data_IF_251524430400
#
_entry.id   IF_251524430400
#
_cell.length_a   1.000
_cell.length_b   1.000
_cell.length_c   1.000
_cell.angle_alpha   90.00
_cell.angle_beta   90.00
_cell.angle_gamma   90.00
#
_symmetry.space_group_name_H-M   'P 1'
#
loop_
_entity.id
_entity.type
_entity.pdbx_description
1 polymer ?
#
# COMPACT_ATOMS: atom_id res chain seq x y z
N UNK A 1 -18.53 22.43 23.41
CA UNK A 1 -18.37 21.77 22.23
C UNK A 1 -17.46 21.12 21.70
N UNK A 2 -17.03 20.03 21.86
CA UNK A 2 -15.58 19.02 21.72
C UNK A 2 -15.85 18.58 20.07
N UNK A 3 -15.35 18.73 19.21
CA UNK A 3 -15.53 17.83 17.72
C UNK A 3 -13.98 17.04 17.67
N UNK A 4 -14.46 15.53 17.34
CA UNK A 4 -13.21 14.78 17.35
C UNK A 4 -13.25 14.85 15.66
N UNK A 5 -11.99 14.88 15.09
CA UNK A 5 -11.79 14.57 13.57
C UNK A 5 -10.64 13.25 13.56
N UNK A 6 -11.09 12.64 11.95
CA UNK A 6 -10.17 11.52 12.17
C UNK A 6 -8.83 11.88 12.06
N UNK A 7 -7.88 12.97 11.50
CA UNK A 7 -6.99 13.38 11.10
C UNK A 7 -6.69 14.93 10.93
N UNK A 8 -5.71 15.73 11.24
CA UNK A 8 -5.41 16.88 11.78
C UNK A 8 -5.70 17.49 10.31
N UNK A 9 -5.86 16.92 8.88
CA UNK A 9 -5.82 17.31 7.78
C UNK A 9 -7.38 17.09 7.78
N UNK A 10 -8.61 16.73 7.96
CA UNK A 10 -9.59 17.04 7.92
C UNK A 10 -10.50 17.74 8.93
N UNK A 11 -9.43 17.78 9.65
CA UNK A 11 -9.84 19.40 10.81
C UNK A 11 -9.79 20.49 10.08
N UNK A 12 -8.83 20.26 9.42
CA UNK A 12 -7.74 21.96 8.65
C UNK A 12 -8.96 22.24 7.75
N UNK A 13 -9.53 21.00 7.11
CA UNK A 13 -10.17 21.37 5.86
C UNK A 13 -11.29 22.01 6.32
N UNK A 14 -12.16 21.43 7.36
CA UNK A 14 -13.23 21.89 7.98
C UNK A 14 -13.16 23.23 8.62
N UNK A 15 -12.26 23.56 9.06
CA UNK A 15 -12.01 24.97 9.80
C UNK A 15 -12.02 26.01 9.10
N UNK A 16 -11.41 25.79 7.91
CA UNK A 16 -11.38 26.63 6.68
C UNK A 16 -12.69 26.46 5.89
N UNK A 17 -13.37 25.79 6.34
CA UNK A 17 -15.11 26.05 5.24
C UNK A 17 -15.91 27.16 5.34
N UNK A 18 -16.19 27.89 4.44
CA UNK A 18 -17.43 28.93 4.73
C UNK A 18 -18.08 28.70 5.77
N UNK A 19 -18.40 27.58 6.16
CA UNK A 19 -19.78 27.26 7.14
C UNK A 19 -19.13 27.46 8.64
N UNK A 20 -17.85 27.15 8.56
CA UNK A 20 -17.11 27.67 9.94
C UNK A 20 -16.68 28.80 10.49
N UNK A 21 -16.96 29.58 9.02
CA UNK A 21 -16.71 30.93 9.06
C UNK A 21 -16.55 31.84 10.10
N UNK A 22 -17.81 31.85 10.76
CA UNK A 22 -18.47 32.48 12.21
C UNK A 22 -17.69 32.06 13.25
N UNK A 23 -17.50 30.82 13.28
CA UNK A 23 -17.44 30.35 14.68
C UNK A 23 -15.62 30.82 14.79
N UNK A 24 -14.88 30.90 13.87
CA UNK A 24 -13.70 30.85 14.10
C UNK A 24 -13.04 31.53 15.10
N UNK A 25 -13.54 32.87 15.67
CA UNK A 25 -13.11 33.57 15.94
C UNK A 25 -13.86 32.95 18.11
N UNK A 26 -14.22 31.45 17.86
CA UNK A 26 -14.91 31.08 19.21
C UNK A 26 -14.34 29.91 19.33
N UNK A 27 -13.26 29.41 18.15
CA UNK A 27 -12.55 28.04 18.33
C UNK A 27 -11.43 27.96 18.76
N UNK A 28 -10.91 26.66 19.11
CA UNK A 28 -9.18 26.13 19.52
C UNK A 28 -9.20 25.42 18.66
N UNK A 29 -8.30 25.09 17.89
CA UNK A 29 -7.69 23.54 17.49
C UNK A 29 -6.49 22.99 18.40
N UNK A 30 -6.64 21.63 18.43
CA UNK A 30 -5.63 20.68 19.06
C UNK A 30 -5.68 19.57 17.65
N UNK A 31 -3.52 19.36 17.74
CA UNK A 31 -3.36 18.45 17.28
C UNK A 31 -2.38 17.41 17.39
N UNK A 32 -1.55 16.12 17.49
CA UNK A 32 -0.61 16.25 17.60
C UNK A 32 0.87 16.43 17.63
N UNK A 33 0.88 17.25 16.92
CA UNK A 33 1.78 18.31 16.54
C UNK A 33 1.78 20.14 17.59
N UNK A 34 1.16 20.06 18.41
CA UNK A 34 0.82 20.83 19.03
C UNK A 34 1.32 20.68 20.16
N UNK A 35 2.94 21.91 20.39
CA UNK A 35 3.46 21.78 22.32
C UNK A 35 2.54 22.08 22.92
N UNK A 36 3.28 21.13 23.96
CA UNK A 36 2.75 20.44 25.55
C UNK A 36 2.08 21.72 26.53
N UNK A 37 2.53 22.69 26.20
CA UNK A 37 1.68 23.71 27.02
C UNK A 37 0.73 24.55 26.26
N UNK A 38 0.68 24.68 24.82
CA UNK A 38 -0.59 24.63 24.41
C UNK A 38 -2.07 23.70 24.11
N UNK A 39 -1.47 22.47 24.36
CA UNK A 39 -2.34 21.56 24.38
C UNK A 39 -2.56 21.51 25.68
N UNK A 40 -1.83 21.75 26.73
CA UNK A 40 -2.95 21.74 27.90
C UNK A 40 -3.19 23.01 28.29
N UNK A 41 -3.49 24.09 27.95
CA UNK A 41 -3.81 25.60 27.78
C UNK A 41 -5.44 24.85 27.16
N UNK A 42 -5.33 24.13 25.96
CA UNK A 42 -6.38 24.02 25.25
C UNK A 42 -7.56 22.86 26.03
N UNK A 43 -7.15 22.24 26.51
CA UNK A 43 -7.57 21.05 27.45
C UNK A 43 -8.34 21.77 28.40
N UNK A 44 -8.06 22.52 28.96
CA UNK A 44 -8.15 23.33 30.28
C UNK A 44 -9.63 24.29 29.81
N UNK A 45 -9.27 25.07 28.51
CA UNK A 45 -10.28 25.51 27.97
C UNK A 45 -11.89 25.67 27.87
N UNK A 46 -11.49 23.69 27.18
CA UNK A 46 -12.47 23.12 25.93
C UNK A 46 -13.54 22.99 26.38
N UNK A 47 -14.29 22.93 27.91
CA UNK A 47 -15.22 22.97 28.62
C UNK A 47 -15.75 24.63 28.47
N UNK A 48 -15.11 25.58 28.70
CA UNK A 48 -15.57 26.61 29.00
C UNK A 48 -17.08 26.92 28.33
N UNK A 49 -17.66 28.27 29.19
CA UNK A 49 -19.19 28.27 27.89
C UNK A 49 -18.86 29.30 26.60
N UNK A 50 -19.49 29.02 25.54
CA UNK A 50 -19.30 29.39 24.16
C UNK A 50 -18.31 28.69 23.84
N UNK A 51 -17.52 27.89 24.05
CA UNK A 51 -16.32 27.32 23.30
C UNK A 51 -15.95 25.96 22.59
N UNK A 52 -15.47 26.54 21.34
CA UNK A 52 -15.73 25.17 20.55
C UNK A 52 -14.70 24.22 20.27
N UNK A 53 -14.27 23.53 21.08
CA UNK A 53 -12.77 22.93 20.09
C UNK A 53 -12.79 21.67 19.35
N UNK A 54 -11.94 22.23 18.68
CA UNK A 54 -11.42 20.88 17.38
C UNK A 54 -10.41 20.04 17.51
N UNK A 55 -10.62 18.64 17.46
CA UNK A 55 -9.34 17.80 17.76
C UNK A 55 -9.04 16.68 16.75
N UNK A 56 -8.00 16.43 16.61
CA UNK A 56 -7.88 14.81 16.00
C UNK A 56 -7.66 13.39 17.14
N UNK A 57 -8.18 12.48 16.24
CA UNK A 57 -8.59 11.49 16.93
C UNK A 57 -7.69 11.42 18.21
N UNK A 58 -6.37 11.13 18.42
CA UNK A 58 -5.30 11.21 19.06
C UNK A 58 -5.87 11.76 20.87
N UNK A 59 -6.52 12.83 21.09
CA UNK A 59 -6.71 12.92 21.74
C UNK A 59 -8.29 12.76 22.61
N UNK A 60 -8.86 11.82 21.64
CA UNK A 60 -9.50 10.78 22.33
C UNK A 60 -9.86 10.00 23.30
N UNK A 61 -8.22 9.64 23.46
CA UNK A 61 -7.81 8.74 24.21
C UNK A 61 -6.90 9.66 25.29
N UNK A 62 -6.71 9.36 26.61
CA UNK A 62 -6.01 9.79 27.62
C UNK A 62 -6.16 11.18 27.99
N UNK A 63 -6.93 12.10 27.55
CA UNK A 63 -7.70 13.35 27.29
C UNK A 63 -8.58 13.53 28.50
N UNK A 64 -8.39 14.69 30.10
CA UNK A 64 -9.48 14.58 30.83
C UNK A 64 -9.92 15.76 30.58
N UNK A 65 -11.33 16.05 29.88
CA UNK A 65 -12.33 17.27 29.93
C UNK A 65 -12.96 17.40 30.98
N UNK A 66 -12.69 17.53 32.22
CA UNK A 66 -13.44 18.37 33.21
C UNK A 66 -13.93 19.30 33.30
N UNK A 67 -15.74 19.52 33.36
CA UNK A 67 -16.27 21.02 33.47
C UNK A 67 -16.48 21.11 34.70
N UNK A 68 -15.88 22.58 34.75
CA UNK A 68 -15.82 23.00 36.41
C UNK A 68 -17.08 24.13 36.32
N UNK A 69 -17.59 24.46 35.04
CA UNK A 69 -18.45 25.69 34.83
C UNK A 69 -20.22 25.37 34.89
N UNK A 70 -20.60 26.13 36.19
CA UNK A 70 -22.01 25.38 36.67
C UNK A 70 -22.95 25.89 35.64
N UNK A 71 -22.54 26.92 34.47
CA UNK A 71 -23.43 27.30 33.65
C UNK A 71 -23.85 26.61 32.34
N UNK A 72 -22.58 25.77 32.21
CA UNK A 72 -22.57 24.71 31.43
C UNK A 72 -23.08 23.64 31.70
N UNK A 73 -23.02 23.14 32.63
CA UNK A 73 -23.80 22.00 33.67
C UNK A 73 -25.07 22.22 33.39
N UNK A 74 -25.91 23.61 33.63
CA UNK A 74 -27.09 23.69 33.73
C UNK A 74 -27.38 24.10 31.98
N UNK A 75 -26.72 24.12 30.96
CA UNK A 75 -27.02 24.12 29.94
C UNK A 75 -27.05 22.55 29.31
N UNK A 76 -26.70 21.14 29.88
CA UNK A 76 -27.16 20.13 29.96
C UNK A 76 -25.23 19.58 29.34
N UNK A 77 -24.73 19.82 29.73
CA UNK A 77 -23.13 19.47 29.82
C UNK A 77 -22.29 20.03 28.26
N UNK A 78 -21.53 19.10 28.54
CA UNK A 78 -20.46 19.16 27.42
C UNK A 78 -21.20 18.58 26.18
N UNK A 79 -20.94 18.97 25.13
CA UNK A 79 -21.18 18.27 23.62
C UNK A 79 -20.35 17.84 23.23
N UNK A 80 -20.47 16.30 23.15
CA UNK A 80 -18.96 15.76 21.77
C UNK A 80 -19.52 15.34 20.78
N UNK A 81 -19.05 15.99 19.71
CA UNK A 81 -19.10 15.02 18.68
C UNK A 81 -17.98 14.55 18.15
N UNK A 82 -18.21 13.24 17.36
CA UNK A 82 -17.36 12.04 16.57
C UNK A 82 -17.73 12.75 15.07
N UNK A 83 -16.94 13.12 14.02
CA UNK A 83 -17.10 13.64 12.81
C UNK A 83 -16.44 12.25 11.69
N UNK A 84 -16.47 11.09 12.59
CA UNK A 84 -15.89 9.95 12.44
C UNK A 84 -16.47 8.79 12.62
N UNK A 85 -16.32 7.76 11.31
CA UNK A 85 -16.62 6.25 12.35
C UNK A 85 -15.41 5.59 12.55
N UNK A 86 -15.46 5.13 14.08
CA UNK A 86 -14.46 4.70 14.34
C UNK A 86 -14.02 3.31 14.05
N UNK A 87 -12.76 2.87 14.32
CA UNK A 87 -12.38 1.12 13.58
C UNK A 87 -13.03 0.31 14.69
N UNK A 88 -13.22 0.68 16.04
CA UNK A 88 -13.28 0.01 16.57
C UNK A 88 -14.46 0.54 17.85
N UNK A 89 -15.80 -0.67 18.37
CA UNK A 89 -16.63 0.17 19.56
C UNK A 89 -15.59 0.84 20.52
N UNK A 90 -14.46 0.40 21.02
CA UNK A 90 -14.27 0.83 22.10
C UNK A 90 -13.42 1.72 22.06
N UNK A 91 -13.12 2.65 20.84
CA UNK A 91 -12.51 3.85 20.50
C UNK A 91 -14.20 5.08 20.87
N UNK A 92 -15.12 4.43 19.84
CA UNK A 92 -15.94 4.95 20.20
C UNK A 92 -16.42 5.29 21.67
N UNK A 93 -16.30 4.32 22.06
CA UNK A 93 -16.46 4.39 23.57
C UNK A 93 -15.97 5.49 24.55
N UNK A 94 -14.86 5.59 24.25
CA UNK A 94 -13.64 6.21 24.48
C UNK A 94 -13.84 7.66 24.61
N UNK A 95 -14.00 8.01 23.11
CA UNK A 95 -15.03 9.34 22.50
C UNK A 95 -15.64 9.77 23.85
N UNK A 96 -16.87 8.98 23.44
CA UNK A 96 -18.10 9.32 24.37
C UNK A 96 -18.15 9.56 25.44
N UNK A 97 -16.88 9.12 25.98
CA UNK A 97 -16.85 8.61 27.33
C UNK A 97 -16.19 10.45 28.32
N UNK A 98 -15.40 11.24 26.61
CA UNK A 98 -15.17 12.49 27.14
C UNK A 98 -16.01 13.59 27.45
N UNK A 99 -17.40 13.29 27.55
CA UNK A 99 -18.72 13.86 27.71
C UNK A 99 -19.52 13.36 29.38
N UNK A 100 -20.25 14.00 29.53
CA UNK A 100 -21.05 13.52 31.19
C UNK A 100 -20.44 12.66 32.24
N UNK A 101 -18.66 13.35 32.76
CA UNK A 101 -18.55 12.57 33.54
C UNK A 101 -18.77 12.42 34.73
N UNK A 102 -18.24 11.69 36.02
CA UNK A 102 -18.78 11.43 36.70
C UNK A 102 -20.57 11.92 37.48
N UNK A 103 -21.15 11.68 36.63
CA UNK A 103 -23.00 11.59 36.69
C UNK A 103 -22.91 13.60 36.32
N UNK A 104 -22.51 13.95 35.50
CA UNK A 104 -22.65 15.28 35.04
C UNK A 104 -23.16 14.73 34.05
N UNK A 105 -24.41 16.08 33.73
CA UNK A 105 -24.89 16.21 32.24
C UNK A 105 -24.56 16.29 31.08
N UNK A 106 -24.58 15.64 30.05
CA UNK A 106 -23.91 15.86 28.77
C UNK A 106 -24.46 14.83 27.33
N UNK A 107 -23.99 14.93 26.14
CA UNK A 107 -24.31 14.54 25.27
C UNK A 107 -23.18 14.57 24.66
N UNK A 108 -23.59 13.11 23.36
CA UNK A 108 -22.89 12.89 22.60
C UNK A 108 -23.75 12.21 20.90
N UNK A 109 -22.69 12.78 19.69
CA UNK A 109 -23.12 12.11 18.66
C UNK A 109 -22.58 11.97 17.66
N UNK A 110 -22.71 11.35 16.46
CA UNK A 110 -21.62 10.60 15.61
C UNK A 110 -22.58 11.79 14.14
N UNK A 111 -21.28 12.47 13.59
CA UNK A 111 -21.91 13.26 11.94
C UNK A 111 -21.03 12.76 11.25
N UNK A 112 -21.32 11.81 10.01
CA UNK A 112 -20.55 10.87 9.38
C UNK A 112 -20.83 11.56 7.63
N UNK A 113 -20.41 11.37 6.74
CA UNK A 113 -21.04 11.15 5.55
C UNK A 113 -20.72 10.27 4.75
N UNK A 114 -21.62 9.40 3.58
CA UNK A 114 -21.76 8.70 3.03
C UNK A 114 -20.11 7.91 2.33
N UNK A 115 -19.61 8.88 2.20
CA UNK A 115 -18.03 8.31 1.85
C UNK A 115 -17.42 7.60 2.97
N UNK A 116 -17.31 7.99 4.32
CA UNK A 116 -16.80 7.79 4.97
C UNK A 116 -17.31 6.07 5.67
N UNK A 117 -19.11 5.45 5.17
CA UNK A 117 -19.88 5.24 5.54
C UNK A 117 -19.42 3.56 4.65
N UNK A 118 -19.06 3.82 3.37
CA UNK A 118 -18.87 3.15 2.55
C UNK A 118 -17.37 2.43 2.72
N UNK A 119 -16.55 2.67 3.64
CA UNK A 119 -15.53 2.19 3.77
C UNK A 119 -15.63 0.74 4.72
N UNK A 120 -16.47 0.97 5.14
CA UNK A 120 -17.21 -0.21 6.08
C UNK A 120 -18.21 -1.19 5.56
N UNK A 121 -18.26 -1.01 4.29
CA UNK A 121 -19.60 -1.78 3.14
C UNK A 121 -20.65 -1.16 2.83
N UNK A 122 -21.23 0.11 3.52
CA UNK A 122 -22.51 0.11 4.10
C UNK A 122 -22.36 1.64 2.69
N UNK A 123 -23.32 0.37 1.12
CA UNK A 123 -23.86 1.10 0.39
C UNK A 123 -24.74 1.84 0.58
N UNK A 124 -25.63 2.80 -0.60
CA UNK A 124 -26.51 3.55 -0.76
C UNK A 124 -27.75 3.01 -0.35
N UNK A 125 -28.10 1.47 -1.07
CA UNK A 125 -29.26 0.88 -0.36
C UNK A 125 -29.38 0.56 1.23
N UNK A 126 -28.47 0.59 2.00
CA UNK A 126 -28.41 0.02 3.38
C UNK A 126 -28.67 1.53 4.00
N UNK A 127 -28.17 2.81 3.31
CA UNK A 127 -28.42 3.98 4.03
C UNK A 127 -29.91 4.23 3.37
N UNK A 128 -30.22 4.13 2.34
CA UNK A 128 -31.79 4.32 2.44
C UNK A 128 -32.63 3.53 3.40
N UNK A 129 -32.60 2.44 3.61
CA UNK A 129 -33.20 1.51 4.81
C UNK A 129 -33.05 2.39 6.04
N UNK A 130 -31.71 2.42 6.67
CA UNK A 130 -31.08 3.12 7.80
C UNK A 130 -31.94 4.53 8.22
N UNK A 131 -31.98 5.65 6.71
CA UNK A 131 -33.48 6.58 6.91
C UNK A 131 -34.79 6.16 6.96
N UNK A 132 -35.17 5.31 6.24
CA UNK A 132 -36.48 4.63 6.33
C UNK A 132 -36.62 4.15 7.88
N UNK A 133 -35.81 3.36 8.29
CA UNK A 133 -36.22 2.92 9.38
C UNK A 133 -35.84 3.77 10.53
N UNK A 134 -35.62 4.92 10.37
CA UNK A 134 -35.20 5.48 11.99
C UNK A 134 -33.81 4.86 12.48
N UNK A 135 -33.14 3.56 12.48
CA UNK A 135 -31.93 3.08 13.05
C UNK A 135 -30.45 3.11 12.43
N UNK A 136 -30.05 4.28 13.04
CA UNK A 136 -28.58 4.33 12.21
C UNK A 136 -27.66 3.62 12.87
N UNK A 137 -27.60 3.44 14.19
CA UNK A 137 -26.67 3.00 14.92
C UNK A 137 -26.28 1.34 15.16
N UNK A 138 -27.76 1.00 14.97
CA UNK A 138 -27.27 -0.88 14.65
C UNK A 138 -26.81 -1.14 13.86
N UNK A 139 -27.07 -0.73 12.43
CA UNK A 139 -26.54 -0.74 11.29
C UNK A 139 -24.68 -0.30 10.89
N UNK A 140 -24.70 0.70 11.97
CA UNK A 140 -23.28 1.11 11.68
C UNK A 140 -22.34 0.32 12.64
N UNK A 141 -23.19 0.12 13.54
CA UNK A 141 -22.22 -0.53 14.99
C UNK A 141 -21.69 -2.23 14.04
N UNK A 142 -22.94 -3.16 13.54
CA UNK A 142 -22.68 -4.27 12.69
C UNK A 142 -21.70 -4.19 11.33
N UNK A 143 -21.64 -3.37 10.51
CA UNK A 143 -20.93 -3.41 9.41
C UNK A 143 -19.28 -2.79 10.04
N UNK A 144 -19.41 -2.27 11.11
CA UNK A 144 -17.73 -1.72 11.70
C UNK A 144 -17.53 -3.60 12.36
N UNK A 145 -18.27 -4.61 13.07
CA UNK A 145 -17.55 -5.26 13.35
C UNK A 145 -17.35 -6.35 12.69
N UNK A 146 -18.29 -6.27 11.46
CA UNK A 146 -17.93 -7.35 10.15
C UNK A 146 -16.54 -6.75 9.57
N UNK A 147 -16.17 -5.56 9.26
CA UNK A 147 -15.11 -5.22 8.67
C UNK A 147 -13.95 -5.65 9.76
N UNK A 148 -14.25 -4.93 11.23
CA UNK A 148 -12.45 -5.17 12.31
C UNK A 148 -12.66 -6.54 12.19
N UNK A 149 -13.81 -7.25 12.32
CA UNK A 149 -13.19 -8.68 12.52
C UNK A 149 -12.28 -9.82 11.08
N UNK A 150 -12.58 -9.25 10.10
CA UNK A 150 -11.44 -9.19 8.79
C UNK A 150 -10.33 -8.98 9.09
N UNK A 151 -10.13 -7.33 9.81
CA UNK A 151 -8.94 -7.25 10.32
C UNK A 151 -8.20 -7.74 11.06
N UNK A 152 -8.87 -8.33 12.11
CA UNK A 152 -8.49 -8.81 13.41
C UNK A 152 -7.89 -9.98 12.74
N UNK A 153 -8.16 -11.25 12.43
CA UNK A 153 -7.99 -12.52 11.52
C UNK A 153 -6.50 -12.45 10.71
N UNK A 154 -6.55 -11.25 10.22
CA UNK A 154 -4.97 -10.90 9.48
C UNK A 154 -4.27 -10.55 10.62
N UNK A 155 -4.39 -9.14 11.32
CA UNK A 155 -3.48 -9.43 12.72
C UNK A 155 -2.79 -10.09 13.15
N UNK A 156 -4.20 -11.52 13.77
CA UNK A 156 -3.64 -12.54 14.49
C UNK A 156 -2.91 -13.03 13.66
N UNK A 157 -2.81 -13.83 12.63
CA UNK A 157 -1.81 -14.54 11.74
C UNK A 157 -0.19 -13.74 11.79
N UNK A 158 -0.62 -12.50 11.58
CA UNK A 158 0.60 -12.00 11.26
C UNK A 158 1.58 -12.13 12.78
N UNK A 159 0.72 -11.72 13.74
CA UNK A 159 1.50 -12.14 15.54
C UNK A 159 1.92 -12.79 15.45
N UNK A 160 1.28 -14.40 15.18
CA UNK A 160 1.63 -15.35 15.67
C UNK A 160 3.14 -15.48 14.41
N UNK A 161 3.23 -15.35 13.28
CA UNK A 161 4.34 -15.41 12.66
C UNK A 161 5.79 -14.32 12.95
N UNK A 162 5.46 -13.31 13.66
CA UNK A 162 5.94 -11.72 14.28
C UNK A 162 6.19 -12.65 15.65
N UNK A 163 5.81 -13.46 16.66
CA UNK A 163 6.30 -14.19 17.67
C UNK A 163 7.01 -15.49 17.80
N UNK A 164 6.86 -16.23 16.23
CA UNK A 164 7.72 -17.33 16.13
C UNK A 164 8.99 -16.78 15.52
N UNK A 165 9.28 -15.79 14.80
CA UNK A 165 10.79 -15.14 14.25
C UNK A 165 11.10 -14.42 15.55
N UNK A 166 10.79 -13.93 16.35
CA UNK A 166 10.66 -12.91 17.72
C UNK A 166 12.04 -14.38 18.27
N UNK A 167 11.25 -15.32 18.53
CA UNK A 167 11.45 -16.46 19.20
C UNK A 167 12.81 -16.91 18.97
N UNK A 168 13.10 -17.42 17.46
CA UNK A 168 13.95 -18.03 16.94
C UNK A 168 15.30 -16.85 16.78
N UNK A 169 15.21 -15.39 16.54
CA UNK A 169 15.99 -14.13 17.00
C UNK A 169 16.90 -14.41 18.31
N UNK A 170 15.87 -14.76 19.22
CA UNK A 170 15.99 -14.37 20.59
C UNK A 170 16.87 -15.69 20.80
N UNK A 171 16.61 -17.00 20.55
CA UNK A 171 17.38 -18.29 20.57
C UNK A 171 18.71 -18.13 19.63
N UNK A 172 18.93 -17.18 18.67
CA UNK A 172 20.08 -17.23 18.08
C UNK A 172 21.15 -16.22 18.83
N UNK A 173 20.51 -14.88 19.17
CA UNK A 173 20.72 -14.41 20.08
C UNK A 173 22.04 -14.86 21.50
N UNK A 174 20.90 -15.56 22.15
CA UNK A 174 21.97 -16.35 23.36
C UNK A 174 22.34 -17.13 23.17
N UNK A 175 23.03 -17.92 21.49
CA UNK A 175 23.71 -18.64 21.50
C UNK A 175 24.65 -18.04 20.98
N UNK A 176 24.89 -17.05 20.38
CA UNK A 176 25.98 -15.93 20.27
C UNK A 176 26.03 -15.48 21.34
N UNK A 177 26.11 -15.36 22.40
CA UNK A 177 26.44 -14.72 23.24
C UNK A 177 27.36 -15.88 24.33
N UNK A 178 26.45 -17.16 24.21
CA UNK A 178 27.48 -18.81 24.72
C UNK A 178 28.72 -18.67 23.71
N UNK A 179 28.63 -18.46 22.85
CA UNK A 179 29.60 -18.96 21.32
C UNK A 179 30.67 -17.68 22.21
N UNK A 180 30.50 -16.19 22.29
CA UNK A 180 31.49 -15.85 22.97
C UNK A 180 32.16 -15.52 24.44
N UNK A 181 31.08 -15.91 25.38
CA UNK A 181 31.60 -16.37 26.57
C UNK A 181 32.54 -18.00 26.42
N UNK A 182 32.16 -18.74 25.50
CA UNK A 182 32.88 -20.17 25.83
C UNK A 182 32.58 -21.05 24.28
N UNK A 183 33.63 -20.94 23.52
CA UNK A 183 33.46 -21.23 22.23
C UNK A 183 33.41 -23.02 22.22
N UNK A 184 32.70 -23.99 22.76
CA UNK A 184 32.58 -25.08 22.60
C UNK A 184 32.64 -25.80 21.21
N UNK A 185 32.83 -27.03 20.71
CA UNK A 185 32.12 -27.49 19.88
C UNK A 185 30.49 -27.84 19.25
N UNK A 186 29.78 -27.91 20.51
CA UNK A 186 28.57 -28.17 20.38
C UNK A 186 27.73 -26.83 20.39
N UNK A 187 28.24 -25.46 20.80
CA UNK A 187 27.69 -23.67 20.82
C UNK A 187 28.56 -23.91 19.76
N UNK A 188 28.96 -23.67 18.98
CA UNK A 188 29.55 -23.62 17.52
C UNK A 188 28.57 -23.98 16.85
N UNK A 189 28.40 -25.77 16.60
CA UNK A 189 27.50 -26.41 15.66
C UNK A 189 25.80 -25.90 16.12
N UNK A 190 25.71 -25.15 16.90
CA UNK A 190 24.14 -24.81 17.53
C UNK A 190 24.07 -23.44 16.71
N UNK A 191 25.33 -22.83 16.54
CA UNK A 191 25.28 -21.35 16.27
C UNK A 191 25.30 -21.43 14.46
N UNK A 192 25.91 -22.39 13.91
CA UNK A 192 25.88 -23.01 12.33
C UNK A 192 24.78 -23.10 12.27
N UNK A 193 24.24 -24.35 12.90
CA UNK A 193 22.56 -24.35 12.53
C UNK A 193 21.59 -23.60 12.72
N UNK A 194 21.75 -22.99 13.49
CA UNK A 194 20.79 -21.67 13.71
C UNK A 194 21.31 -20.35 12.72
N UNK A 195 22.39 -20.65 12.03
CA UNK A 195 22.29 -19.48 11.28
C UNK A 195 22.21 -19.93 9.73
N UNK A 196 22.30 -21.26 9.82
CA UNK A 196 21.65 -21.95 8.71
C UNK A 196 20.05 -21.91 8.02
N UNK A 197 19.77 -22.03 9.38
CA UNK A 197 18.08 -22.31 9.35
C UNK A 197 17.84 -20.59 9.14
N UNK A 198 18.29 -19.50 9.58
CA UNK A 198 18.05 -17.63 9.24
C UNK A 198 18.93 -17.46 8.02
N UNK A 199 19.70 -18.07 7.66
CA UNK A 199 20.93 -17.55 6.29
C UNK A 199 20.20 -18.86 5.36
N UNK A 200 19.22 -19.04 5.09
CA UNK A 200 18.78 -20.28 4.24
C UNK A 200 19.74 -20.54 2.54
N UNK A 201 20.44 -20.80 2.95
CA UNK A 201 22.03 -21.73 1.90
C UNK A 201 21.87 -22.98 2.39
N UNK A 202 21.08 -24.06 1.94
CA UNK A 202 21.22 -25.60 1.47
C UNK A 202 22.12 -25.79 1.30
N UNK A 203 22.88 -27.17 2.23
CA UNK A 203 24.01 -27.59 0.77
C UNK A 203 24.68 -28.24 0.13
N UNK A 204 23.40 -27.82 -0.19
CA UNK A 204 23.06 -28.45 -1.80
C UNK A 204 23.60 -26.88 -3.11
N UNK A 205 23.68 -26.43 -2.31
CA UNK A 205 24.02 -24.67 -2.60
C UNK A 205 25.09 -24.73 -3.38
N UNK A 206 26.36 -25.77 -3.23
CA UNK A 206 27.70 -25.75 -3.93
C UNK A 206 27.88 -25.34 -5.66
N UNK A 207 26.67 -26.63 -6.00
CA UNK A 207 26.20 -27.13 -7.54
C UNK A 207 25.07 -25.87 -8.15
N UNK A 208 24.40 -24.94 -7.42
CA UNK A 208 23.31 -23.88 -8.00
C UNK A 208 23.67 -22.42 -7.72
N UNK A 209 25.25 -21.95 -7.59
CA UNK A 209 25.98 -20.95 -8.31
C UNK A 209 25.65 -21.10 -9.10
N UNK A 210 26.18 -21.96 -10.17
CA UNK A 210 26.11 -22.11 -11.99
C UNK A 210 25.25 -21.46 -12.50
N UNK A 211 23.78 -21.61 -12.22
CA UNK A 211 22.75 -20.62 -12.54
C UNK A 211 22.14 -19.33 -11.42
N UNK A 212 22.41 -18.11 -12.99
CA UNK A 212 22.05 -17.13 -12.33
C UNK A 212 20.59 -17.21 -11.86
N UNK A 213 20.10 -16.16 -10.53
CA UNK A 213 18.52 -16.06 -10.31
C UNK A 213 17.54 -15.46 -11.62
N UNK A 214 16.33 -16.25 -11.86
CA UNK A 214 15.42 -15.33 -12.49
C UNK A 214 15.03 -14.05 -11.96
N UNK A 215 15.45 -13.02 -13.00
CA UNK A 215 14.82 -11.79 -12.28
C UNK A 215 13.43 -11.61 -13.62
N UNK A 216 12.56 -10.67 -12.48
CA UNK A 216 11.55 -10.09 -13.17
C UNK A 216 11.24 -8.49 -13.07
N UNK A 217 10.89 -7.86 -13.61
CA UNK A 217 10.82 -6.29 -13.34
C UNK A 217 9.11 -6.38 -13.38
N UNK A 218 9.02 -5.44 -12.96
CA UNK A 218 7.45 -5.31 -12.79
C UNK A 218 7.30 -3.66 -12.80
N UNK A 219 7.17 -3.27 -13.86
CA UNK A 219 6.78 -1.81 -14.27
C UNK A 219 4.95 -1.50 -14.11
N UNK A 220 4.86 -0.14 -13.29
CA UNK A 220 3.73 0.27 -13.02
C UNK A 220 3.76 1.77 -13.44
N UNK A 221 2.55 1.63 -13.76
CA UNK A 221 1.80 3.22 -13.62
C UNK A 221 2.16 4.31 -12.22
N UNK A 222 2.74 5.12 -12.16
CA UNK A 222 2.72 5.63 -11.17
C UNK A 222 1.47 7.15 -11.21
N UNK A 223 0.95 7.77 -12.35
CA UNK A 223 0.03 8.74 -12.37
C UNK A 223 -0.73 9.08 -12.21
N UNK A 224 -1.60 10.20 -12.23
CA UNK A 224 -2.68 10.43 -11.01
C UNK A 224 -4.11 10.08 -11.88
N UNK A 225 -4.06 9.22 -13.28
CA UNK A 225 -4.98 8.52 -13.52
C UNK A 225 -5.28 7.02 -12.11
N UNK A 226 -3.86 6.61 -11.92
CA UNK A 226 -4.19 5.58 -11.64
C UNK A 226 -4.30 5.83 -9.53
N UNK A 227 -5.07 6.82 -9.32
CA UNK A 227 -5.14 7.39 -8.20
C UNK A 227 -6.48 6.14 -7.59
N UNK A 228 -7.37 5.66 -8.25
CA UNK A 228 -8.18 4.97 -7.49
C UNK A 228 -8.02 3.69 -7.40
N UNK A 229 -6.31 3.18 -8.16
CA UNK A 229 -6.32 1.73 -8.44
C UNK A 229 -5.21 1.35 -7.80
N UNK A 230 -4.29 2.55 -7.87
CA UNK A 230 -3.04 2.00 -7.26
C UNK A 230 -2.96 1.35 -6.16
N UNK A 231 -3.35 1.63 -4.89
CA UNK A 231 -3.41 0.30 -3.47
C UNK A 231 -4.22 -1.13 -3.93
N UNK A 232 -4.66 -0.77 -5.14
CA UNK A 232 -5.71 -2.22 -5.04
C UNK A 232 -4.08 -3.05 -5.70
N UNK A 233 -3.54 -2.28 -6.72
CA UNK A 233 -2.55 -3.16 -7.61
C UNK A 233 -1.37 -3.25 -6.47
N UNK A 234 -0.90 -2.38 -5.58
CA UNK A 234 0.13 -2.68 -4.85
C UNK A 234 -0.16 -3.81 -4.22
N UNK A 235 -1.23 -4.21 -3.33
CA UNK A 235 -2.48 -5.09 -2.64
C UNK A 235 -1.69 -6.81 -3.56
N UNK A 236 -2.07 -6.52 -4.95
CA UNK A 236 -2.41 -8.06 -5.77
C UNK A 236 -1.06 -8.20 -5.86
N UNK A 237 0.30 -7.05 -6.03
CA UNK A 237 1.52 -7.32 -5.94
C UNK A 237 2.03 -8.02 -4.72
N UNK A 238 1.64 -7.41 -3.86
CA UNK A 238 1.92 -8.36 -2.04
C UNK A 238 1.59 -9.49 -2.15
N UNK A 239 0.14 -9.89 -2.46
CA UNK A 239 -0.57 -11.40 -2.76
C UNK A 239 -0.10 -12.24 -3.50
N UNK A 240 0.42 -11.40 -4.82
CA UNK A 240 0.44 -12.61 -5.52
C UNK A 240 2.55 -12.87 -5.19
N UNK A 241 3.30 -12.06 -4.53
CA UNK A 241 4.74 -12.47 -4.08
C UNK A 241 4.23 -13.44 -2.89
N UNK A 242 3.67 -12.84 -2.15
CA UNK A 242 3.01 -14.21 -1.22
C UNK A 242 2.70 -15.49 -1.92
N UNK A 243 2.03 -15.76 -2.54
CA UNK A 243 1.52 -16.98 -3.06
C UNK A 243 2.56 -17.83 -3.75
N UNK A 244 3.49 -17.08 -4.23
CA UNK A 244 4.57 -17.79 -5.16
C UNK A 244 5.53 -18.35 -3.86
N UNK A 245 5.96 -17.08 -3.01
CA UNK A 245 6.79 -17.55 -1.77
C UNK A 245 5.93 -18.65 -1.35
N UNK A 246 5.00 -18.77 -1.02
CA UNK A 246 3.99 -19.98 -0.61
C UNK A 246 4.15 -21.51 -0.76
N UNK A 247 4.06 -21.26 -2.40
CA UNK A 247 4.40 -22.63 -3.23
C UNK A 247 5.53 -23.29 -3.09
N UNK A 248 7.03 -22.19 -3.37
CA UNK A 248 8.39 -22.26 -3.48
C UNK A 248 8.89 -22.95 -2.29
N UNK A 249 8.51 -22.21 -0.79
CA UNK A 249 8.47 -23.03 0.56
C UNK A 249 8.20 -24.41 0.20
N UNK A 250 6.59 -24.85 0.28
CA UNK A 250 6.11 -25.95 0.48
C UNK A 250 7.36 -26.92 -0.33
N UNK A 251 8.22 -26.70 -1.11
CA UNK A 251 8.88 -27.88 -1.63
C UNK A 251 10.53 -27.80 -1.39
N UNK A 252 10.63 -26.67 -0.25
CA UNK A 252 12.30 -26.96 0.15
C UNK A 252 13.55 -26.33 -0.70
N UNK A 253 12.53 -25.30 -2.03
CA UNK A 253 13.74 -24.92 -2.63
C UNK A 253 13.91 -23.48 -1.92
N UNK A 254 15.35 -23.32 -2.17
CA UNK A 254 15.52 -21.73 -2.44
C UNK A 254 15.64 -21.08 -3.49
N UNK A 255 14.71 -19.68 -3.02
CA UNK A 255 14.34 -18.55 -3.89
C UNK A 255 14.83 -18.85 -5.29
N UNK A 256 14.62 -18.98 -6.43
CA UNK A 256 15.24 -19.28 -7.28
C UNK A 256 15.19 -18.06 -8.45
N UNK A 257 14.10 -16.80 -7.59
CA UNK A 257 13.89 -15.51 -8.38
C UNK A 257 14.18 -14.03 -7.23
N UNK A 258 14.18 -13.09 -8.11
CA UNK A 258 14.20 -11.87 -7.79
C UNK A 258 13.50 -11.08 -8.39
N UNK A 259 12.53 -9.80 -7.63
CA UNK A 259 11.94 -8.91 -8.43
C UNK A 259 12.09 -7.71 -7.91
N UNK A 260 12.05 -7.07 -9.01
CA UNK A 260 12.16 -5.40 -9.06
C UNK A 260 10.79 -4.75 -8.91
N UNK A 261 10.18 -3.76 -8.42
CA UNK A 261 9.16 -3.18 -8.89
C UNK A 261 9.61 -2.07 -9.42
N UNK A 262 9.34 -1.21 -10.16
CA UNK A 262 9.51 -0.17 -11.24
C UNK A 262 8.52 0.99 -11.46
N UNK A 263 8.12 2.16 -10.96
CA UNK A 263 7.37 3.18 -10.86
C UNK A 263 7.59 4.18 -12.24
N UNK A 264 7.23 4.28 -13.24
CA UNK A 264 6.95 4.94 -14.46
C UNK A 264 6.28 5.85 -14.10
N UNK A 265 6.36 7.57 -14.48
CA UNK A 265 5.45 8.92 -14.95
C UNK A 265 5.86 9.32 -16.49
N UNK A 266 5.17 10.30 -15.80
CA UNK A 266 5.49 11.07 -17.12
C UNK A 266 6.08 12.17 -17.09
N UNK A 267 6.82 13.05 -18.40
CA UNK A 267 7.68 14.35 -18.43
C UNK A 267 7.40 15.27 -17.80
N UNK A 268 6.09 15.50 -17.17
CA UNK A 268 6.09 16.44 -16.46
C UNK A 268 6.13 16.56 -14.95
N UNK A 269 7.13 15.17 -14.88
CA UNK A 269 7.55 15.60 -13.58
C UNK A 269 9.39 15.51 -13.46
N UNK A 270 10.01 15.96 -12.12
CA UNK A 270 11.48 15.74 -12.29
C UNK A 270 11.93 14.26 -12.55
N UNK A 271 13.51 13.91 -12.52
CA UNK A 271 14.15 13.18 -12.56
C UNK A 271 13.29 11.87 -11.23
N UNK A 272 13.43 12.88 -10.23
CA UNK A 272 13.56 11.66 -8.83
C UNK A 272 12.46 11.38 -8.85
N UNK A 273 10.75 11.32 -10.05
CA UNK A 273 9.71 10.95 -9.61
C UNK A 273 9.45 10.24 -10.81
N UNK A 274 10.32 10.73 -12.43
CA UNK A 274 10.02 10.29 -13.61
C UNK A 274 10.28 8.67 -13.56
N UNK A 275 11.03 7.81 -12.79
CA UNK A 275 10.94 6.65 -12.70
C UNK A 275 11.73 6.45 -11.35
N UNK A 276 10.84 5.69 -10.57
CA UNK A 276 11.33 4.99 -9.47
C UNK A 276 11.39 3.43 -8.80
N UNK A 277 12.61 2.66 -8.74
CA UNK A 277 12.89 1.40 -9.12
C UNK A 277 13.41 1.03 -7.35
N UNK A 278 12.79 -0.61 -6.85
CA UNK A 278 13.15 -0.78 -5.65
C UNK A 278 14.35 -1.51 -5.87
N UNK A 279 15.25 -1.89 -4.86
CA UNK A 279 16.14 -3.03 -5.25
C UNK A 279 15.28 -4.66 -6.06
N UNK A 280 16.21 -5.56 -6.31
CA UNK A 280 15.85 -6.65 -6.99
C UNK A 280 16.08 -7.36 -5.61
N UNK A 281 14.28 -7.84 -5.34
CA UNK A 281 14.20 -8.34 -4.21
C UNK A 281 13.64 -10.22 -4.24
N UNK A 282 14.11 -10.78 -3.05
CA UNK A 282 13.68 -11.96 -2.66
C UNK A 282 12.28 -12.25 -1.73
N UNK A 283 12.47 -11.07 -1.20
CA UNK A 283 11.71 -11.18 0.40
C UNK A 283 10.52 -10.25 0.39
N UNK A 284 9.28 -10.89 0.25
CA UNK A 284 8.07 -9.90 0.56
C UNK A 284 8.29 -8.64 1.18
N UNK A 285 8.47 -9.18 2.68
CA UNK A 285 8.91 -7.61 3.65
C UNK A 285 9.34 -6.49 2.69
N UNK A 286 10.17 -6.53 2.04
CA UNK A 286 11.31 -5.46 1.44
C UNK A 286 10.72 -4.82 0.72
N UNK A 287 9.99 -5.77 -0.46
CA UNK A 287 9.27 -4.96 -1.43
C UNK A 287 7.73 -4.44 -0.72
N UNK A 288 6.76 -4.97 -0.15
CA UNK A 288 6.08 -3.97 1.03
C UNK A 288 6.42 -2.61 1.58
N UNK A 289 7.85 -2.86 1.58
CA UNK A 289 8.24 -1.28 2.28
C UNK A 289 7.90 -0.43 1.10
N UNK A 290 8.84 -0.59 -0.17
CA UNK A 290 8.67 0.06 -1.09
C UNK A 290 7.38 0.32 -1.82
N UNK A 291 6.53 -0.70 -1.72
CA UNK A 291 5.00 -0.57 -2.57
C UNK A 291 4.36 0.45 -1.41
N UNK A 292 4.37 0.75 0.08
CA UNK A 292 4.08 1.48 0.65
C UNK A 292 4.88 2.98 0.37
N UNK A 293 5.79 2.93 -0.01
CA UNK A 293 6.27 4.86 -0.37
C UNK A 293 5.61 5.08 -1.85
N UNK A 294 5.55 4.42 -2.13
CA UNK A 294 5.32 5.23 -3.99
C UNK A 294 3.04 5.37 -3.57
N UNK A 295 3.75 6.96 -4.31
CA UNK A 295 2.51 7.63 -4.66
C UNK A 295 2.32 8.02 -5.79
N UNK A 296 1.43 7.91 -6.30
CA UNK A 296 0.68 8.76 -7.65
C UNK A 296 1.00 10.33 -7.92
N UNK A 297 1.64 10.59 -8.54
CA UNK A 297 1.81 12.12 -9.21
C UNK A 297 1.95 12.34 -10.63
N UNK A 298 1.86 13.85 -11.08
CA UNK A 298 2.22 14.10 -12.29
C UNK A 298 0.82 13.20 -13.82
N UNK A 299 1.31 13.13 -14.89
CA UNK A 299 0.22 12.57 -15.71
C UNK A 299 -0.55 13.84 -16.53
N UNK A 300 -0.42 13.59 -18.00
CA UNK A 300 -1.37 14.68 -18.87
C UNK A 300 -1.34 13.38 -19.93
N UNK A 301 -1.86 12.60 -20.53
CA UNK A 301 -1.89 12.24 -21.73
C UNK A 301 -1.52 10.88 -21.63
N UNK A 302 -0.92 10.43 -22.34
CA UNK A 302 0.36 9.00 -22.84
C UNK A 302 1.01 9.36 -21.79
N UNK A 303 2.00 8.37 -21.50
CA UNK A 303 3.09 7.89 -20.55
C UNK A 303 3.67 7.36 -20.86
N UNK A 304 5.30 7.59 -20.01
CA UNK A 304 6.67 7.14 -20.16
C UNK A 304 6.66 5.64 -19.91
N UNK A 305 6.10 4.80 -20.77
CA UNK A 305 6.73 3.78 -20.69
C UNK A 305 8.22 2.96 -21.27
N UNK A 306 8.55 4.07 -22.37
CA UNK A 306 9.78 3.59 -22.61
C UNK A 306 11.08 4.24 -21.93
N UNK A 307 10.58 4.91 -20.49
CA UNK A 307 12.08 5.04 -19.77
C UNK A 307 11.59 4.12 -18.79
N UNK A 308 10.51 3.14 -18.48
CA UNK A 308 10.35 1.59 -17.85
C UNK A 308 11.54 0.90 -18.67
N UNK A 309 10.99 0.56 -20.02
CA UNK A 309 11.44 -0.54 -20.55
C UNK A 309 13.38 0.18 -21.16
N UNK A 310 13.25 1.21 -20.79
CA UNK A 310 14.58 1.68 -20.76
C UNK A 310 15.74 1.51 -19.47
N UNK A 311 15.14 1.46 -18.41
CA UNK A 311 15.37 0.82 -17.14
C UNK A 311 15.95 -0.88 -17.26
N UNK A 312 14.45 -1.49 -17.84
CA UNK A 312 15.09 -2.83 -18.25
C UNK A 312 16.26 -3.47 -19.01
N UNK A 313 16.28 -2.44 -20.60
CA UNK A 313 17.31 -2.49 -20.84
C UNK A 313 18.75 -2.45 -20.17
N UNK A 314 18.82 -0.88 -19.62
CA UNK A 314 20.26 -0.52 -18.50
C UNK A 314 20.68 -1.97 -17.43
N UNK A 315 19.43 -2.41 -16.95
CA UNK A 315 19.72 -3.81 -15.93
C UNK A 315 20.62 -4.76 -17.03
N UNK A 316 19.74 -5.13 -17.91
CA UNK A 316 20.32 -6.14 -19.28
C UNK A 316 21.74 -6.05 -19.12
N UNK A 317 21.99 -3.96 -19.54
CA UNK A 317 23.58 -4.09 -19.84
C UNK A 317 24.64 -3.91 -18.77
N UNK A 318 24.39 -3.60 -17.79
CA UNK A 318 25.07 -3.13 -16.24
C UNK A 318 25.55 -4.77 -15.67
N UNK A 319 24.66 -5.98 -15.91
CA UNK A 319 24.35 -7.16 -14.75
C UNK A 319 24.79 -8.42 -15.79
N UNK A 320 25.55 -8.66 -15.11
CA UNK A 320 25.88 -10.36 -15.38
C UNK A 320 24.65 -11.36 -15.41
N UNK A 321 23.71 -11.45 -14.25
CA UNK A 321 22.35 -11.49 -14.66
C UNK A 321 20.92 -11.24 -15.27
N UNK A 322 20.65 -11.72 -16.54
CA UNK A 322 19.53 -10.94 -17.34
C UNK A 322 18.43 -10.99 -16.51
N UNK A 323 17.55 -10.03 -17.10
CA UNK A 323 16.63 -9.96 -16.76
C UNK A 323 15.36 -10.95 -17.45
N UNK A 324 14.38 -11.73 -17.25
CA UNK A 324 14.25 -13.05 -18.05
C UNK A 324 12.38 -12.30 -18.40
N UNK A 325 11.95 -11.70 -17.77
CA UNK A 325 10.50 -10.91 -17.94
C UNK A 325 10.56 -9.83 -17.20
N UNK A 326 9.13 -9.19 -17.83
CA UNK A 326 8.57 -7.94 -17.59
C UNK A 326 7.40 -7.97 -17.25
N UNK A 327 6.95 -7.86 -16.57
CA UNK A 327 5.20 -7.02 -16.11
C UNK A 327 4.79 -5.77 -16.39
N UNK A 328 4.37 -5.03 -17.61
CA UNK A 328 4.00 -4.02 -17.39
C UNK A 328 2.25 -3.76 -16.82
N UNK A 329 2.02 -2.75 -15.96
CA UNK A 329 0.91 -2.43 -15.20
C UNK A 329 0.53 -0.92 -15.82
N UNK A 330 -0.58 -0.57 -16.74
CA UNK A 330 -1.26 0.92 -16.70
C UNK A 330 -2.07 0.88 -17.09
N UNK A 331 -2.77 2.04 -17.76
CA UNK A 331 -3.97 2.79 -18.19
C UNK A 331 -3.99 3.34 -19.50
N UNK A 332 -2.51 3.61 -19.80
CA UNK A 332 -2.30 4.86 -21.20
C UNK A 332 -1.55 4.21 -21.87
N UNK A 333 -1.47 4.44 -23.25
CA UNK A 333 -0.20 4.09 -24.32
C UNK A 333 1.34 4.92 -23.70
N UNK A 334 2.26 4.50 -24.78
CA UNK A 334 3.38 5.09 -24.46
C UNK A 334 3.53 6.15 -25.40
N UNK A 335 4.27 7.37 -25.38
CA UNK A 335 4.56 8.60 -25.99
C UNK A 335 5.40 7.78 -27.42
N UNK A 336 4.62 8.96 -28.29
CA UNK A 336 6.00 9.08 -29.72
C UNK A 336 6.80 9.57 -29.47
N UNK A 337 7.75 9.15 -30.55
CA UNK A 337 8.80 9.79 -30.29
C UNK A 337 9.10 11.37 -30.39
N UNK A 338 7.73 11.78 -31.61
CA UNK A 338 8.21 13.40 -31.03
C UNK A 338 7.60 13.49 -30.47
N UNK A 339 6.29 13.02 -29.60
CA UNK A 339 5.69 13.50 -27.75
C UNK A 339 6.97 13.24 -27.13
N UNK A 340 7.54 12.40 -26.94
CA UNK A 340 9.16 12.45 -26.07
C UNK A 340 9.65 13.61 -26.18
N UNK A 341 9.74 14.27 -27.54
CA UNK A 341 10.91 15.35 -27.52
C UNK A 341 10.21 16.33 -26.85
N UNK A 342 9.03 16.99 -27.74
CA UNK A 342 8.15 17.63 -27.41
C UNK A 342 8.17 17.75 -25.87
N UNK A 343 8.04 17.14 -25.07
CA UNK A 343 7.77 17.15 -23.37
C UNK A 343 8.75 17.36 -22.91
N UNK A 344 9.77 16.64 -23.25
CA UNK A 344 11.27 17.19 -22.76
C UNK A 344 11.78 18.97 -22.91
N UNK A 345 11.06 19.52 -23.88
CA UNK A 345 11.22 20.85 -23.89
C UNK A 345 10.79 21.46 -22.66
N UNK A 346 9.96 21.19 -21.58
CA UNK A 346 9.24 21.32 -20.48
C UNK A 346 10.86 22.04 -19.67
N UNK A 347 11.71 21.10 -19.40
CA UNK A 347 12.74 21.33 -18.81
C UNK A 347 13.82 21.81 -19.51
N UNK A 348 13.93 21.35 -20.71
CA UNK A 348 15.19 21.93 -21.43
C UNK A 348 16.16 21.13 -21.76
N UNK A 349 16.90 20.58 -22.62
CA UNK A 349 18.10 19.43 -22.79
C UNK A 349 19.52 19.62 -22.31
N UNK A 350 19.23 20.74 -21.34
CA UNK A 350 20.66 21.26 -20.89
C UNK A 350 19.84 20.42 -19.08
N UNK A 351 19.40 20.44 -19.17
CA UNK A 351 18.66 19.62 -17.78
C UNK A 351 19.07 18.23 -17.88
N UNK A 352 18.17 17.82 -19.03
CA UNK A 352 17.92 16.11 -19.03
C UNK A 352 19.35 15.57 -19.52
N UNK A 353 20.66 16.27 -20.30
CA UNK A 353 21.75 15.77 -19.76
C UNK A 353 22.39 15.51 -18.86
N UNK A 354 21.90 16.32 -17.60
CA UNK A 354 22.25 15.83 -16.23
C UNK A 354 21.86 14.95 -15.60
N UNK A 355 20.63 14.38 -16.43
CA UNK A 355 19.91 13.19 -16.02
C UNK A 355 20.81 11.98 -16.02
N UNK A 356 20.41 10.68 -15.52
CA UNK A 356 19.38 9.63 -16.09
C UNK A 356 19.13 9.33 -17.15
N UNK A 357 17.99 9.75 -17.73
CA UNK A 357 17.86 10.54 -18.75
C UNK A 357 18.19 11.27 -20.54
N UNK A 358 19.41 11.00 -20.14
CA UNK A 358 19.94 12.16 -20.90
C UNK A 358 19.63 12.21 -22.22
N UNK A 359 19.94 10.58 -22.58
CA UNK A 359 19.10 10.52 -24.34
C UNK A 359 17.70 9.95 -24.34
N UNK A 360 17.56 10.97 -25.07
CA UNK A 360 15.83 10.82 -25.28
C UNK A 360 15.49 9.37 -26.37
N UNK A 361 14.57 7.95 -25.64
CA UNK A 361 14.05 7.21 -26.17
C UNK A 361 13.24 6.82 -26.89
N UNK A 362 12.75 5.94 -27.63
CA UNK A 362 11.46 5.60 -27.87
C UNK A 362 10.56 4.34 -27.97
N UNK A 363 9.42 3.99 -27.66
CA UNK A 363 9.20 2.38 -27.29
C UNK A 363 9.58 1.14 -28.33
N UNK A 364 9.53 1.91 -29.61
CA UNK A 364 9.99 0.86 -30.53
C UNK A 364 11.57 0.33 -30.50
N UNK A 365 12.44 1.62 -30.20
CA UNK A 365 13.58 1.10 -29.95
C UNK A 365 13.97 0.37 -28.94
N UNK A 366 13.55 0.57 -27.32
CA UNK A 366 13.39 -0.15 -26.34
C UNK A 366 13.11 -1.69 -26.41
N UNK A 367 11.75 -1.77 -27.44
CA UNK A 367 11.10 -2.73 -27.47
C UNK A 367 12.13 -3.98 -28.13
N UNK A 368 13.04 -3.51 -29.41
CA UNK A 368 13.61 -3.97 -30.08
C UNK A 368 15.02 -4.79 -29.44
N UNK A 369 15.35 -3.88 -28.69
CA UNK A 369 16.65 -4.80 -27.42
C UNK A 369 15.79 -5.84 -26.84
N UNK A 370 14.93 -5.03 -26.19
CA UNK A 370 14.05 -6.21 -25.13
C UNK A 370 13.59 -7.65 -26.11
N UNK A 371 13.45 -7.76 -27.11
CA UNK A 371 13.38 -8.70 -28.22
C UNK A 371 14.43 -9.23 -28.35
N UNK A 372 15.69 -8.67 -28.69
CA UNK A 372 16.95 -9.02 -29.01
C UNK A 372 17.85 -9.87 -27.68
N UNK A 373 17.10 -9.46 -26.38
CA UNK A 373 17.58 -10.26 -25.29
C UNK A 373 16.79 -11.33 -24.73
N UNK A 374 15.76 -11.49 -25.48
CA UNK A 374 14.93 -12.34 -25.29
C UNK A 374 13.34 -12.35 -23.71
N UNK A 375 13.28 -10.73 -23.32
CA UNK A 375 12.87 -10.36 -22.42
C UNK A 375 11.87 -10.70 -22.82
N UNK A 376 10.49 -11.56 -21.77
CA UNK A 376 8.90 -11.85 -22.33
C UNK A 376 8.39 -10.54 -21.54
N UNK A 377 7.70 -9.41 -22.32
CA UNK A 377 6.92 -8.36 -21.74
C UNK A 377 5.38 -8.87 -21.33
N UNK A 378 4.52 -9.12 -20.28
CA UNK A 378 3.05 -9.48 -20.30
C UNK A 378 2.88 -8.01 -20.03
N UNK A 379 1.85 -7.46 -20.39
CA UNK A 379 0.68 -6.02 -20.14
C UNK A 379 -0.27 -6.79 -19.24
N UNK A 380 -0.72 -5.73 -18.64
CA UNK A 380 -1.96 -5.68 -17.85
C UNK A 380 -2.76 -4.30 -18.22
N UNK A 381 -3.62 -4.44 -19.12
CA UNK A 381 -3.71 -2.96 -19.15
C UNK A 381 -5.76 -2.51 -17.97
N UNK A 382 -5.09 -1.50 -17.25
CA UNK A 382 -6.27 -1.14 -16.46
C UNK A 382 -7.47 -0.23 -16.97
N UNK A 383 -7.97 0.40 -18.47
CA UNK A 383 -8.34 0.61 -19.25
C UNK A 383 -8.53 0.26 -20.62
N UNK A 384 -10.06 -0.24 -20.86
CA UNK A 384 -10.29 -0.92 -22.56
C UNK A 384 -9.53 -0.08 -23.34
N UNK A 385 -9.92 1.32 -23.28
CA UNK A 385 -10.19 1.78 -24.68
C UNK A 385 -8.96 2.56 -24.85
N UNK A 386 -7.32 3.14 -24.34
CA UNK A 386 -6.97 3.34 -24.58
C UNK A 386 -5.52 2.52 -24.39
N UNK A 387 -5.27 2.06 -23.44
CA UNK A 387 -3.84 1.42 -23.76
C UNK A 387 -3.66 -0.49 -24.28
N UNK A 388 -5.12 -0.61 -24.37
CA UNK A 388 -5.30 -2.02 -25.09
C UNK A 388 -4.56 -2.16 -26.46
N UNK A 389 -4.71 -1.47 -27.35
CA UNK A 389 -4.25 -2.22 -28.65
C UNK A 389 -2.77 -2.02 -28.49
N UNK A 390 -1.86 -0.78 -28.01
CA UNK A 390 -0.70 -1.21 -27.61
C UNK A 390 -0.17 -1.99 -26.79
N UNK A 391 -0.38 -2.70 -25.85
CA UNK A 391 -0.39 -3.28 -24.92
C UNK A 391 -0.29 -4.76 -25.58
N UNK A 392 -1.46 -5.08 -26.00
CA UNK A 392 -1.55 -6.05 -27.05
C UNK A 392 -0.17 -6.43 -27.71
N UNK A 393 -0.03 -5.26 -28.57
CA UNK A 393 1.00 -5.52 -29.58
C UNK A 393 2.59 -5.54 -29.10
N UNK A 394 2.68 -4.80 -27.46
CA UNK A 394 4.02 -4.81 -26.69
C UNK A 394 3.96 -6.75 -26.53
N UNK A 395 3.12 -7.53 -26.04
CA UNK A 395 3.20 -8.59 -24.99
C UNK A 395 3.17 -9.55 -26.57
N UNK A 396 2.92 -9.21 -27.54
CA UNK A 396 3.09 -9.59 -29.09
C UNK A 396 4.51 -10.02 -29.30
N UNK A 397 5.02 -8.84 -29.72
CA UNK A 397 6.35 -8.46 -30.38
C UNK A 397 6.90 -9.64 -29.48
N UNK A 398 7.34 -9.25 -27.89
CA UNK A 398 7.98 -9.66 -26.90
C UNK A 398 7.68 -11.59 -26.51
N UNK A 399 6.32 -12.09 -27.40
CA UNK A 399 5.67 -13.80 -26.50
C UNK A 399 5.40 -13.59 -25.44
N UNK A 400 5.17 -12.43 -24.74
CA UNK A 400 4.26 -12.19 -23.37
C UNK A 400 2.85 -12.76 -23.89
N UNK A 401 2.02 -12.34 -22.61
CA UNK A 401 0.89 -12.62 -22.44
C UNK A 401 0.18 -11.10 -21.86
N UNK A 402 -1.13 -10.94 -22.84
CA UNK A 402 -1.52 -9.38 -22.51
C UNK A 402 -3.24 -9.73 -21.92
N UNK A 403 -3.85 -8.75 -20.93
CA UNK A 403 -5.00 -9.17 -20.16
C UNK A 403 -5.25 -7.75 -20.08
N UNK A 404 -6.88 -7.40 -20.09
CA UNK A 404 -7.08 -6.71 -18.74
C UNK A 404 -7.63 -7.16 -17.63
N UNK A 405 -7.58 -6.08 -16.64
CA UNK A 405 -7.48 -6.18 -15.46
C UNK A 405 -8.72 -5.09 -15.20
N UNK A 406 -9.49 -5.96 -14.91
CA UNK A 406 -10.79 -5.20 -13.98
C UNK A 406 -11.03 -5.06 -12.44
N UNK A 407 -10.02 -3.43 -12.34
CA UNK A 407 -10.07 -3.95 -10.81
C UNK A 407 -11.05 -3.24 -9.91
N UNK A 408 -12.03 -2.88 -10.23
CA UNK A 408 -12.85 -2.48 -10.19
C UNK A 408 -14.16 -4.31 -9.51
N UNK A 409 -13.88 -5.14 -10.22
CA UNK A 409 -14.65 -6.17 -9.31
C UNK A 409 -13.30 -7.51 -8.53
N UNK A 410 -13.56 -7.57 -7.71
CA UNK A 410 -13.10 -8.42 -6.65
C UNK A 410 -12.55 -10.12 -7.54
N UNK A 411 -13.15 -9.93 -8.34
CA UNK A 411 -12.75 -11.24 -9.19
C UNK A 411 -11.68 -10.78 -10.36
N UNK A 412 -11.47 -9.63 -10.65
CA UNK A 412 -10.73 -9.14 -11.77
C UNK A 412 -9.11 -9.14 -11.17
N UNK A 413 -9.14 -8.36 -9.65
CA UNK A 413 -7.68 -8.52 -9.11
C UNK A 413 -7.09 -9.92 -8.54
N UNK A 414 -8.27 -10.98 -8.54
CA UNK A 414 -7.57 -12.57 -7.74
C UNK A 414 -7.18 -13.02 -9.62
N UNK A 415 -7.47 -12.49 -11.20
CA UNK A 415 -7.50 -13.42 -12.11
C UNK A 415 -5.78 -12.55 -12.33
N UNK A 416 -5.80 -11.32 -11.69
CA UNK A 416 -4.23 -10.86 -12.27
C UNK A 416 -3.48 -11.35 -11.47
N UNK A 417 -4.11 -11.79 -9.86
CA UNK A 417 -2.75 -12.65 -9.19
C UNK A 417 -2.57 -14.03 -9.67
N UNK A 418 -3.48 -14.40 -10.25
CA UNK A 418 -3.39 -15.90 -10.69
C UNK A 418 -2.87 -15.74 -12.32
N UNK A 419 -3.01 -14.84 -12.86
CA UNK A 419 -2.16 -14.89 -14.25
C UNK A 419 -0.35 -14.72 -13.93
N UNK A 420 -0.70 -13.26 -13.37
CA UNK A 420 0.81 -12.99 -13.11
C UNK A 420 1.91 -14.38 -12.12
N UNK A 421 0.98 -14.87 -10.95
CA UNK A 421 1.67 -15.54 -10.14
C UNK A 421 2.22 -16.92 -11.08
N UNK A 422 1.44 -17.40 -12.06
CA UNK A 422 1.42 -18.15 -12.55
C UNK A 422 2.49 -18.41 -13.63
N UNK A 423 2.52 -16.64 -14.08
CA UNK A 423 3.79 -16.76 -15.20
C UNK A 423 5.21 -16.72 -14.72
N UNK A 424 5.23 -16.01 -12.92
CA UNK A 424 6.23 -15.87 -12.62
C UNK A 424 6.81 -17.54 -12.06
N UNK A 425 5.45 -18.44 -12.20
CA UNK A 425 6.20 -19.60 -11.19
C UNK A 425 6.73 -20.69 -12.59
N UNK A 426 5.89 -20.62 -13.64
CA UNK A 426 6.14 -21.26 -15.10
C UNK A 426 7.79 -21.60 -15.16
N UNK A 427 7.79 -20.50 -15.25
CA UNK A 427 9.65 -19.64 -15.60
C UNK A 427 10.21 -20.64 -14.87
N UNK A 428 10.39 -21.22 -13.31
CA UNK A 428 10.73 -21.56 -12.45
C UNK A 428 10.54 -23.10 -12.52
N UNK A 429 9.37 -23.21 -12.77
CA UNK A 429 9.23 -25.08 -13.26
C UNK A 429 7.84 -24.82 -13.62
N UNK A 430 7.66 -25.47 -14.76
CA UNK A 430 6.32 -25.77 -15.96
C UNK A 430 5.22 -26.56 -14.53
N UNK A 431 5.65 -27.58 -14.13
CA UNK A 431 4.94 -28.28 -12.55
C UNK A 431 4.32 -27.39 -11.68
N UNK A 432 5.69 -26.26 -11.24
CA UNK A 432 5.00 -25.86 -10.38
C UNK A 432 3.75 -24.33 -10.45
N UNK A 433 3.56 -24.35 -11.92
CA UNK A 433 2.66 -23.85 -12.13
C UNK A 433 1.40 -24.33 -12.24
N UNK A 434 0.99 -25.88 -12.55
CA UNK A 434 0.15 -26.31 -12.92
C UNK A 434 0.31 -26.75 -11.26
N UNK A 435 0.81 -26.48 -9.97
CA UNK A 435 0.36 -26.99 -8.55
C UNK A 435 -0.13 -25.64 -7.88
N UNK A 436 0.52 -24.30 -8.72
CA UNK A 436 0.09 -23.08 -7.91
C UNK A 436 -1.84 -22.62 -8.98
N UNK A 437 -1.73 -23.76 -9.79
CA UNK A 437 -3.01 -23.51 -10.65
C UNK A 437 -4.47 -24.60 -9.65
N UNK A 438 -3.84 -25.80 -9.33
CA UNK A 438 -4.42 -26.34 -8.38
C UNK A 438 -4.72 -26.18 -6.77
N UNK A 439 -3.89 -24.94 -6.44
CA UNK A 439 -4.41 -24.92 -4.92
C UNK A 439 -5.04 -23.25 -4.98
N UNK A 440 -4.43 -22.37 -5.89
CA UNK A 440 -4.99 -20.88 -5.84
C UNK A 440 -6.30 -20.38 -6.99
N UNK A 441 -6.42 -21.18 -8.20
CA UNK A 441 -7.10 -21.65 -9.07
C UNK A 441 -8.16 -22.11 -9.01
N UNK A 442 -9.85 -21.63 -8.54
CA UNK A 442 -10.46 -22.44 -8.44
C UNK A 442 -11.51 -22.51 -10.13
N UNK A 443 -11.46 -23.72 -9.81
CA UNK A 443 -11.87 -24.23 -11.48
C UNK A 443 -13.78 -24.25 -11.44
N UNK A 444 -13.80 -23.33 -11.77
CA UNK A 444 -15.72 -23.18 -11.82
C UNK A 444 -15.48 -23.85 -13.25
N UNK A 445 -16.24 -25.00 -13.12
CA UNK A 445 -17.10 -25.52 -14.39
C UNK A 445 -17.95 -24.58 -14.38
N UNK A 446 -18.77 -24.25 -15.91
CA UNK A 446 -19.37 -23.30 -16.14
C UNK A 446 -21.22 -24.47 -15.97
#
# INVERSE_FOLDING_TARGET
>A
VIVFFESAKSLDEYRKSESFASFKRLSERLTAEEEPWKRQRVISQATAQGMITLMSKEFGRGTDFKCFDPRVKQAGGVHVIQAFVSETRAEEFQIKGRTARQGDPGSFSIIVTHSQLGLFGLLNTHIEDMFKSGKFYTPLNGAREAAYSKIYKERERQLEEIQESHKKALELQGALVQYQERPASDTVAKVESLLEENNRVPPAMKDMYDNAPIRTVILLDGTGSMSPVIERTKNTIQEMFSRVERIIDSEHRVKPFQVQVGVYRNYNVREDDLFVASGFEAEPSNLRTFLKSISVCGGMGEEAIEVGFSHVNFVNRTSDVPVEQCILIGDMPAHSKEDVVDRRKRFGEDYWETTNFAQATDLDAELAELVSKNVKVHTFYVNHERARAQFEMIAQKTGGTSAFLDIGDSRGAERLTNLVSRELVAIIDPQLAERYEAVYCKNYVA
#
